data_IF_352908639549
#
_entry.id   IF_352908639549
#
_cell.length_a   1.000
_cell.length_b   1.000
_cell.length_c   1.000
_cell.angle_alpha   90.00
_cell.angle_beta   90.00
_cell.angle_gamma   90.00
#
_symmetry.space_group_name_H-M   'P 1'
#
loop_
_entity.id
_entity.type
_entity.pdbx_description
1 polymer ?
#
# COMPACT_ATOMS: atom_id res chain seq x y z
N UNK A 1 10.95 -12.88 -21.97
CA UNK A 1 9.43 -13.73 -22.53
C UNK A 1 9.29 -14.17 -20.89
N UNK A 2 7.91 -14.27 -20.61
CA UNK A 2 7.19 -14.78 -19.41
C UNK A 2 6.84 -16.54 -19.51
N UNK A 3 7.30 -17.23 -17.93
CA UNK A 3 7.02 -18.26 -18.55
C UNK A 3 6.01 -18.81 -18.23
N UNK A 4 5.41 -19.47 -18.66
CA UNK A 4 3.72 -20.73 -18.51
C UNK A 4 3.80 -20.35 -17.17
N UNK A 5 3.98 -20.88 -16.24
CA UNK A 5 3.52 -20.60 -14.78
C UNK A 5 3.29 -18.85 -14.41
N UNK A 6 3.92 -18.02 -15.08
CA UNK A 6 4.06 -16.52 -14.79
C UNK A 6 2.58 -16.15 -15.26
N UNK A 7 2.12 -16.92 -16.20
CA UNK A 7 1.27 -16.43 -16.98
C UNK A 7 -0.03 -16.60 -16.48
N UNK A 8 -0.03 -18.21 -15.92
CA UNK A 8 -1.01 -18.68 -15.20
C UNK A 8 -1.31 -18.05 -13.99
N UNK A 9 -0.36 -17.57 -13.46
CA UNK A 9 -0.48 -16.53 -11.96
C UNK A 9 -1.26 -15.36 -12.75
N UNK A 10 -0.90 -14.88 -13.33
CA UNK A 10 -1.49 -13.72 -14.15
C UNK A 10 -2.87 -13.69 -14.58
N UNK A 11 -3.33 -14.69 -15.34
CA UNK A 11 -5.12 -15.40 -15.40
C UNK A 11 -5.47 -15.74 -13.95
N UNK A 12 -5.25 -16.47 -13.27
CA UNK A 12 -5.86 -16.56 -12.35
C UNK A 12 -5.83 -15.39 -10.86
N UNK A 13 -5.24 -14.16 -11.19
CA UNK A 13 -5.25 -12.99 -10.93
C UNK A 13 -6.70 -12.45 -11.48
N UNK A 14 -6.83 -12.25 -12.12
CA UNK A 14 -7.50 -11.67 -13.54
C UNK A 14 -9.03 -12.45 -13.32
N UNK A 15 -9.00 -13.58 -13.26
CA UNK A 15 -10.14 -14.32 -12.78
C UNK A 15 -10.97 -13.99 -11.24
N UNK A 16 -9.78 -13.32 -10.30
CA UNK A 16 -10.36 -12.86 -9.11
C UNK A 16 -10.65 -11.56 -9.44
N UNK A 17 -10.27 -10.80 -10.07
CA UNK A 17 -10.89 -9.60 -9.84
C UNK A 17 -12.30 -9.37 -10.47
N UNK A 18 -12.23 -10.07 -11.49
CA UNK A 18 -13.51 -10.55 -12.39
C UNK A 18 -14.89 -10.50 -11.51
N UNK A 19 -14.31 -12.48 -10.54
CA UNK A 19 -15.50 -12.72 -10.07
C UNK A 19 -15.34 -11.59 -8.58
N UNK A 20 -14.53 -11.04 -8.07
CA UNK A 20 -14.70 -9.65 -6.95
C UNK A 20 -15.53 -8.66 -7.75
N UNK A 21 -16.12 -8.75 -9.02
CA UNK A 21 -16.89 -7.53 -9.42
C UNK A 21 -16.09 -6.31 -10.08
N UNK A 22 -14.65 -6.46 -10.10
CA UNK A 22 -13.93 -5.68 -10.97
C UNK A 22 -13.67 -5.93 -12.04
N UNK A 23 -14.55 -5.94 -13.14
CA UNK A 23 -14.79 -6.61 -14.17
C UNK A 23 -13.99 -5.22 -15.41
N UNK A 24 -13.44 -4.39 -14.78
CA UNK A 24 -12.60 -3.39 -15.97
C UNK A 24 -11.54 -3.41 -15.83
N UNK A 25 -10.50 -3.72 -16.69
CA UNK A 25 -9.15 -3.96 -16.61
C UNK A 25 -8.24 -2.88 -16.05
N UNK A 26 -8.55 -1.90 -16.69
CA UNK A 26 -8.02 -0.69 -16.00
C UNK A 26 -7.93 -0.53 -14.45
N UNK A 27 -9.06 -0.50 -14.11
CA UNK A 27 -9.31 -0.48 -12.53
C UNK A 27 -8.87 -1.52 -11.83
N UNK A 28 -8.32 -2.38 -12.16
CA UNK A 28 -7.67 -4.00 -11.84
C UNK A 28 -6.50 -3.28 -11.44
N UNK A 29 -6.12 -3.17 -12.63
CA UNK A 29 -4.55 -2.84 -13.28
C UNK A 29 -4.09 -1.84 -11.89
N UNK A 30 -5.04 -0.48 -12.02
CA UNK A 30 -4.81 0.54 -10.61
C UNK A 30 -4.49 -0.29 -9.15
N UNK A 31 -5.93 -0.88 -9.26
CA UNK A 31 -5.86 -1.48 -7.67
C UNK A 31 -4.42 -2.50 -7.37
N UNK A 32 -4.26 -2.98 -8.29
CA UNK A 32 -2.96 -4.21 -8.28
C UNK A 32 -1.59 -2.85 -7.89
N UNK A 33 -1.57 -1.87 -9.05
CA UNK A 33 -0.53 -1.13 -8.59
C UNK A 33 -0.36 -0.41 -7.26
N UNK A 34 -1.62 0.51 -6.63
CA UNK A 34 -1.44 0.45 -4.74
C UNK A 34 -1.17 -0.35 -4.12
N UNK A 35 -1.70 -1.71 -4.23
CA UNK A 35 -0.95 -2.73 -3.05
C UNK A 35 0.52 -3.02 -3.25
N UNK A 36 0.81 -2.93 -4.35
CA UNK A 36 1.95 -3.33 -4.99
C UNK A 36 3.18 -2.09 -4.41
N UNK A 37 2.83 -0.76 -4.91
CA UNK A 37 2.82 0.32 -3.74
C UNK A 37 2.98 0.56 -2.48
N UNK A 38 2.19 0.04 -1.39
CA UNK A 38 2.05 -0.17 -0.41
C UNK A 38 3.07 -1.05 0.19
N UNK A 39 3.00 -2.38 -0.47
CA UNK A 39 4.26 -2.95 -0.26
C UNK A 39 5.56 -2.94 0.14
N UNK A 40 5.90 -2.18 -1.42
CA UNK A 40 7.28 -1.25 -1.56
C UNK A 40 7.46 -0.31 -0.87
N UNK A 41 6.38 0.59 0.02
CA UNK A 41 6.97 1.75 0.63
C UNK A 41 7.47 1.14 2.27
N UNK A 42 6.47 0.02 2.51
CA UNK A 42 6.87 -0.78 3.39
C UNK A 42 8.42 -1.36 3.77
N UNK A 43 8.24 -2.22 2.46
CA UNK A 43 10.18 -2.82 2.04
C UNK A 43 11.12 -1.89 2.58
N UNK A 44 10.68 -0.62 1.74
CA UNK A 44 11.98 0.73 1.78
C UNK A 44 11.64 0.97 3.12
N UNK A 45 10.90 1.47 3.85
CA UNK A 45 11.16 1.94 5.48
C UNK A 45 12.30 1.26 6.43
N UNK A 46 11.71 -0.02 6.02
CA UNK A 46 12.34 -1.03 6.69
C UNK A 46 13.95 -1.19 6.54
N UNK A 47 13.99 -0.87 4.96
CA UNK A 47 15.71 -1.33 4.08
C UNK A 47 16.00 0.14 5.21
N UNK A 48 15.69 1.30 5.01
CA UNK A 48 16.21 2.46 5.70
C UNK A 48 16.59 2.42 6.75
N UNK A 49 15.62 1.79 7.77
CA UNK A 49 15.80 1.19 9.53
C UNK A 49 17.29 0.87 9.45
N UNK A 50 17.15 -0.74 9.07
CA UNK A 50 18.38 -1.53 8.94
C UNK A 50 19.54 -1.04 8.08
N UNK A 51 19.78 -0.08 6.78
CA UNK A 51 21.07 0.61 6.78
C UNK A 51 20.91 1.66 7.96
N UNK A 52 20.66 2.08 8.37
CA UNK A 52 20.63 3.42 9.49
C UNK A 52 21.45 2.54 10.39
N UNK A 53 20.79 1.42 11.18
CA UNK A 53 21.44 0.96 12.05
C UNK A 53 22.77 0.20 11.62
N UNK A 54 22.81 -0.63 10.60
CA UNK A 54 24.65 -0.63 10.27
C UNK A 54 25.02 0.63 9.80
N UNK A 55 24.65 1.86 9.91
CA UNK A 55 25.64 3.23 9.99
C UNK A 55 25.52 3.99 10.62
N UNK A 56 25.00 3.67 12.04
CA UNK A 56 24.50 4.06 13.21
C UNK A 56 24.20 5.46 12.84
N UNK A 57 23.37 5.34 11.99
CA UNK A 57 22.86 7.06 11.44
C UNK A 57 21.61 7.26 12.14
N UNK A 58 20.68 8.63 12.44
CA UNK A 58 19.25 8.15 13.06
C UNK A 58 18.57 8.21 11.66
N UNK A 59 18.05 7.53 11.60
CA UNK A 59 16.22 7.45 10.86
C UNK A 59 15.55 7.12 11.32
N UNK A 60 13.95 8.21 11.06
CA UNK A 60 12.75 8.14 11.28
C UNK A 60 11.79 7.14 11.21
N UNK A 61 11.09 6.22 10.92
CA UNK A 61 10.41 5.28 10.35
C UNK A 61 9.17 6.06 9.84
N UNK A 62 8.72 6.17 8.30
CA UNK A 62 7.83 6.66 8.09
C UNK A 62 6.49 6.43 9.01
N UNK A 63 6.48 4.62 9.13
CA UNK A 63 5.26 4.30 10.02
C UNK A 63 5.61 4.84 11.91
N UNK A 64 6.33 5.34 11.88
CA UNK A 64 6.10 6.00 13.78
C UNK A 64 5.42 6.84 13.76
N UNK A 65 4.78 7.10 15.21
CA UNK A 65 4.35 8.26 15.90
C UNK A 65 2.92 7.52 15.52
N UNK A 66 2.11 8.97 15.54
CA UNK A 66 0.54 8.90 15.15
C UNK A 66 0.28 9.71 14.03
N UNK A 67 -0.75 8.75 13.35
CA UNK A 67 -1.95 9.31 12.06
C UNK A 67 -3.17 10.32 12.75
N UNK A 68 -3.64 11.56 12.81
CA UNK A 68 -4.68 11.66 12.73
C UNK A 68 -5.33 11.97 11.39
N UNK A 69 -6.45 11.18 10.99
CA UNK A 69 -7.21 11.51 9.79
C UNK A 69 -8.13 12.68 10.81
N UNK A 70 -8.98 13.22 9.28
CA UNK A 70 -9.81 14.43 8.90
C UNK A 70 -11.03 14.14 10.33
N UNK A 71 -11.64 12.95 10.59
CA UNK A 71 -12.46 13.06 11.73
C UNK A 71 -12.00 13.44 13.38
N UNK A 72 -10.44 13.60 12.97
CA UNK A 72 -10.18 13.97 14.81
C UNK A 72 -9.46 12.52 15.31
N UNK A 73 -9.81 11.58 15.01
CA UNK A 73 -9.16 9.91 15.35
C UNK A 73 -7.30 10.02 15.19
N UNK A 74 -6.66 9.53 16.33
CA UNK A 74 -4.72 9.20 16.45
C UNK A 74 -5.12 7.77 16.14
N UNK A 75 -4.23 7.43 15.31
CA UNK A 75 -4.21 5.64 14.79
C UNK A 75 -2.63 5.27 14.62
N UNK A 76 -2.18 5.00 15.50
CA UNK A 76 -0.63 4.34 15.72
C UNK A 76 -0.54 3.99 13.52
N UNK A 77 0.70 4.81 13.30
CA UNK A 77 1.20 4.72 11.80
C UNK A 77 1.78 3.21 11.83
N UNK A 78 2.21 2.33 12.95
CA UNK A 78 2.16 1.19 12.53
C UNK A 78 1.42 0.48 12.11
N UNK A 79 0.45 0.23 12.43
CA UNK A 79 -1.03 -0.15 11.85
C UNK A 79 -0.89 0.17 10.22
N UNK A 80 -0.11 1.24 9.77
CA UNK A 80 -0.73 1.25 8.42
C UNK A 80 0.71 0.44 7.60
N UNK A 81 1.32 0.20 7.86
CA UNK A 81 2.57 -0.48 7.24
C UNK A 81 1.88 -2.13 6.16
N UNK A 82 2.38 -2.00 5.81
CA UNK A 82 1.96 -3.58 4.75
C UNK A 82 2.19 -5.06 5.63
N UNK A 83 3.30 -4.84 6.31
CA UNK A 83 3.27 -6.09 6.78
C UNK A 83 2.39 -6.41 8.34
N UNK A 84 1.92 -5.44 8.68
CA UNK A 84 1.00 -5.09 9.58
C UNK A 84 -1.24 -5.83 8.98
N UNK A 85 -1.03 -4.92 8.06
CA UNK A 85 -2.76 -5.05 7.90
C UNK A 85 -2.86 -6.59 6.66
N UNK A 86 -1.93 -6.99 6.28
CA UNK A 86 -1.95 -7.74 5.42
C UNK A 86 -2.27 -9.51 6.48
N UNK A 87 -2.21 -9.11 7.73
CA UNK A 87 -2.94 -10.45 8.52
C UNK A 87 -3.90 -9.92 8.80
N UNK A 88 -5.04 -9.19 8.55
CA UNK A 88 -6.09 -8.74 8.66
C UNK A 88 -7.09 -9.91 7.95
N UNK A 89 -8.03 -10.37 8.36
CA UNK A 89 -9.25 -11.23 7.25
C UNK A 89 -9.91 -10.04 6.46
N UNK A 90 -10.04 -10.75 5.30
CA UNK A 90 -10.43 -10.01 3.87
C UNK A 90 -10.85 -8.37 4.05
N UNK A 91 -12.33 -8.79 5.04
CA UNK A 91 -13.21 -7.93 4.89
C UNK A 91 -12.75 -6.54 5.69
N UNK A 92 -12.18 -6.87 6.72
CA UNK A 92 -11.24 -6.04 7.72
C UNK A 92 -10.08 -5.64 7.03
N UNK A 93 -8.98 -5.72 6.52
CA UNK A 93 -8.28 -5.49 5.73
C UNK A 93 -8.86 -4.53 4.50
N UNK A 94 -9.86 -5.06 3.59
CA UNK A 94 -10.32 -3.57 2.96
C UNK A 94 -10.79 -2.65 3.30
N UNK A 95 -11.65 -3.01 4.73
CA UNK A 95 -11.95 -1.79 5.20
C UNK A 95 -11.13 -0.89 5.60
N UNK A 96 -9.76 -1.39 6.41
CA UNK A 96 -8.42 -0.58 6.80
C UNK A 96 -7.80 0.00 5.88
N UNK A 97 -7.22 -0.66 4.79
CA UNK A 97 -6.87 -0.15 3.61
C UNK A 97 -7.29 1.25 2.73
N UNK A 98 -8.89 0.57 2.49
CA UNK A 98 -9.61 2.05 2.02
C UNK A 98 -9.26 3.40 3.01
N UNK A 99 -9.65 3.14 4.49
CA UNK A 99 -10.35 3.72 5.26
C UNK A 99 -8.88 4.72 5.99
N UNK A 100 -8.21 4.02 6.12
CA UNK A 100 -6.84 4.30 7.02
C UNK A 100 -5.68 4.59 6.69
N UNK A 101 -5.20 3.41 5.98
CA UNK A 101 -3.84 3.59 4.95
C UNK A 101 -3.58 4.32 3.49
N UNK A 102 -4.71 4.06 2.52
CA UNK A 102 -4.89 4.78 1.55
C UNK A 102 -4.70 6.51 1.51
N UNK A 103 -5.68 6.78 2.48
CA UNK A 103 -5.98 8.15 3.11
C UNK A 103 -4.53 8.74 3.45
N UNK A 104 -3.70 8.07 4.54
CA UNK A 104 -2.78 8.22 5.07
C UNK A 104 -1.26 8.29 3.90
N UNK A 105 -1.53 7.17 2.67
CA UNK A 105 -0.49 7.63 1.59
C UNK A 105 -0.56 8.56 0.70
N UNK A 106 -1.88 9.26 0.67
CA UNK A 106 -2.24 10.40 -0.31
C UNK A 106 -1.20 11.59 0.30
N UNK A 107 -1.35 11.26 2.04
CA UNK A 107 -0.59 12.43 2.48
C UNK A 107 1.45 12.52 2.90
N UNK A 108 1.76 11.63 2.14
CA UNK A 108 3.35 11.12 2.40
C UNK A 108 3.97 12.17 1.12
N UNK A 109 3.73 13.37 1.07
CA UNK A 109 3.53 14.39 -0.19
C UNK A 109 5.33 14.57 -0.57
N UNK A 110 6.06 14.07 0.02
CA UNK A 110 8.00 14.18 0.02
C UNK A 110 8.45 12.90 -0.51
N UNK A 111 8.08 12.28 -1.10
CA UNK A 111 8.51 11.28 -1.65
C UNK A 111 9.22 11.00 -2.97
N UNK A 112 8.13 11.44 -4.15
CA UNK A 112 8.15 10.79 -5.53
C UNK A 112 7.07 11.75 -5.98
N UNK A 113 7.10 13.24 -6.67
CA UNK A 113 6.62 14.09 -7.19
C UNK A 113 5.84 12.94 -8.51
N UNK A 114 6.06 12.12 -8.70
CA UNK A 114 5.54 11.38 -10.04
C UNK A 114 4.13 10.35 -8.96
N UNK A 115 4.16 9.72 -8.60
CA UNK A 115 3.49 9.02 -7.35
C UNK A 115 2.19 10.50 -6.80
N UNK A 116 2.51 11.06 -5.79
CA UNK A 116 1.73 12.12 -5.43
C UNK A 116 1.11 12.75 -6.58
N UNK A 117 1.15 13.38 -7.42
CA UNK A 117 0.42 13.51 -8.75
C UNK A 117 -1.05 12.57 -9.24
N UNK A 118 -0.15 11.12 -9.51
CA UNK A 118 -1.46 10.20 -9.64
C UNK A 118 -1.94 9.53 -8.54
N UNK A 119 -1.90 9.63 -7.05
CA UNK A 119 -2.40 9.77 -5.90
C UNK A 119 -3.92 10.47 -5.81
N UNK A 120 -3.72 12.12 -6.13
CA UNK A 120 -4.37 13.03 -5.62
C UNK A 120 -6.25 12.48 -6.35
N UNK A 121 -6.20 12.07 -7.15
CA UNK A 121 -7.90 11.90 -7.55
C UNK A 121 -7.90 10.16 -7.54
N UNK A 122 -6.82 9.57 -7.15
CA UNK A 122 -6.74 8.21 -7.04
C UNK A 122 -8.20 7.56 -5.92
N UNK A 123 -8.63 7.20 -6.03
CA UNK A 123 -9.40 5.67 -5.07
C UNK A 123 -9.40 4.57 -5.26
N UNK A 124 -9.02 3.65 -3.71
CA UNK A 124 -8.99 2.58 -3.36
C UNK A 124 -10.54 2.20 -3.32
N UNK A 125 -11.43 0.93 -3.83
CA UNK A 125 -12.13 0.42 -4.43
C UNK A 125 -12.60 -0.94 -3.47
#
# INVERSE_FOLDING_TARGET
MLTKTQKAKIDNLWDKFWSGGIANPMAAMEQISYLLFMRRLGEMDRKRLEDAEWLKQSYTSLFSGKYQRTNGKKYPKSELRWDEFRHLPAEEMLTHVRDHVFPFIKTLENGNQNFSKHMNDAVFI
#
